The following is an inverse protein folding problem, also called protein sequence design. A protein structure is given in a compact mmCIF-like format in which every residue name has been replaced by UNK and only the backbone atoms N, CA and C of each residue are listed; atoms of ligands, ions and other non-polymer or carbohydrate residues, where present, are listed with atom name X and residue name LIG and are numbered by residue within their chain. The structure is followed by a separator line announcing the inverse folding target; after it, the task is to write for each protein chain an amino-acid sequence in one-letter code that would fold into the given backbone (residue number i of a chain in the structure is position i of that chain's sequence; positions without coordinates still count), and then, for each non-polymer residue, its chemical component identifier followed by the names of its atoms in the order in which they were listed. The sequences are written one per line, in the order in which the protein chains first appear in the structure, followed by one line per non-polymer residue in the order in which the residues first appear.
data_IF_906466434117
#
_entry.id   IF_906466434117
#
_cell.length_a   1.000
_cell.length_b   1.000
_cell.length_c   1.000
_cell.angle_alpha   90.00
_cell.angle_beta   90.00
_cell.angle_gamma   90.00
#
_symmetry.space_group_name_H-M   'P 1'
#
loop_
_entity.id
_entity.type
_entity.pdbx_description
1 polymer ?
#
# COMPACT_ATOMS: atom_id res chain seq x y z
N UNK A 1 3.07 3.72 16.40
CA UNK A 1 2.88 2.41 16.26
C UNK A 1 3.73 2.14 15.75
N UNK A 2 4.45 0.76 15.60
CA UNK A 2 5.40 0.09 15.37
C UNK A 2 4.64 -1.18 14.76
N UNK A 3 5.06 -1.62 13.35
CA UNK A 3 4.89 -3.12 12.96
C UNK A 3 4.75 -4.26 14.19
N UNK A 4 5.68 -4.29 15.09
CA UNK A 4 5.05 -4.87 16.08
C UNK A 4 4.48 -5.24 16.94
N UNK A 5 4.43 -3.74 17.51
CA UNK A 5 2.78 -3.14 18.30
C UNK A 5 1.87 -3.63 17.63
N UNK A 6 1.69 -3.29 16.45
CA UNK A 6 0.14 -3.86 15.47
C UNK A 6 0.31 -4.93 15.56
N UNK A 7 1.13 -6.01 15.16
CA UNK A 7 1.21 -7.71 15.03
C UNK A 7 0.58 -8.04 16.42
N UNK A 8 1.40 -7.34 17.67
CA UNK A 8 0.84 -8.04 19.38
C UNK A 8 -0.35 -7.27 18.88
N UNK A 9 -0.88 -6.28 19.04
CA UNK A 9 -2.62 -5.82 19.09
C UNK A 9 -3.50 -7.13 18.06
N UNK A 10 -2.72 -7.60 16.64
CA UNK A 10 -3.63 -8.36 16.28
C UNK A 10 -3.54 -9.72 16.28
N UNK A 11 -2.88 -10.03 17.07
CA UNK A 11 -2.88 -11.42 18.25
C UNK A 11 -3.10 -11.31 19.59
N UNK A 12 -3.95 -10.32 19.62
CA UNK A 12 -4.19 -10.17 21.29
C UNK A 12 -5.58 -10.36 21.18
N UNK A 13 -6.32 -10.94 22.57
CA UNK A 13 -7.82 -11.04 22.82
C UNK A 13 -8.60 -9.37 22.95
N UNK A 14 -7.90 -8.90 22.14
CA UNK A 14 -9.08 -7.53 21.71
C UNK A 14 -9.75 -7.53 20.23
N UNK A 15 -10.65 -6.88 20.28
CA UNK A 15 -11.52 -6.41 19.29
C UNK A 15 -10.79 -5.92 17.99
N UNK A 16 -9.69 -5.28 18.00
CA UNK A 16 -9.31 -4.21 17.30
C UNK A 16 -7.64 -4.35 17.70
N UNK A 17 -6.70 -4.69 16.55
CA UNK A 17 -7.24 -4.02 15.26
C UNK A 17 -8.01 -5.52 14.44
N UNK A 18 -8.94 -4.92 13.30
CA UNK A 18 -9.64 -6.45 12.95
C UNK A 18 -9.24 -6.85 11.48
N UNK A 19 -10.54 -7.60 10.68
CA UNK A 19 -9.50 -7.78 9.33
C UNK A 19 -9.78 -6.66 8.35
N UNK A 20 -10.60 -5.44 8.85
CA UNK A 20 -10.71 -4.29 7.79
C UNK A 20 -9.29 -3.60 7.84
N UNK A 21 -8.35 -3.84 9.30
CA UNK A 21 -7.52 -3.31 9.22
C UNK A 21 -5.88 -3.78 8.76
N UNK A 22 -6.54 -5.18 8.51
CA UNK A 22 -5.12 -6.23 8.30
C UNK A 22 -5.60 -5.95 6.53
N UNK A 23 -6.72 -6.05 5.93
CA UNK A 23 -7.00 -5.54 4.36
C UNK A 23 -6.25 -4.21 3.83
N UNK A 24 -6.48 -2.98 4.71
CA UNK A 24 -6.00 -2.18 4.78
C UNK A 24 -4.60 -1.71 4.34
N UNK A 25 -4.02 -2.75 5.30
CA UNK A 25 -2.56 -2.25 5.47
C UNK A 25 -2.06 -3.14 4.24
N UNK A 26 -2.50 -4.41 4.00
CA UNK A 26 -1.69 -4.99 3.15
C UNK A 26 -2.36 -4.23 1.71
N UNK A 27 -3.19 -3.84 1.64
CA UNK A 27 -3.58 -3.31 0.25
C UNK A 27 -2.52 -2.04 -0.30
N UNK A 28 -1.98 -1.39 1.31
CA UNK A 28 -1.19 0.13 1.09
C UNK A 28 0.71 -0.84 1.10
N UNK A 29 0.67 -1.51 1.66
CA UNK A 29 2.04 -2.85 1.34
C UNK A 29 2.08 -3.20 -0.30
N UNK A 30 1.13 -3.84 -1.05
CA UNK A 30 1.03 -4.08 -2.10
C UNK A 30 1.14 -2.54 -3.40
N UNK A 31 0.31 -1.95 -2.83
CA UNK A 31 0.39 -0.68 -3.43
C UNK A 31 2.26 0.04 -3.44
N UNK A 32 2.16 0.51 -2.33
CA UNK A 32 3.58 0.65 -2.46
C UNK A 32 4.96 -0.20 -3.05
N UNK A 33 4.47 -1.10 -2.67
CA UNK A 33 5.49 -2.22 -4.00
C UNK A 33 5.58 -2.05 -5.17
N UNK A 34 4.76 -1.65 -5.28
CA UNK A 34 3.74 -1.70 -6.85
C UNK A 34 4.13 -0.21 -7.48
N UNK A 35 4.51 0.45 -6.42
CA UNK A 35 4.81 2.23 -6.79
C UNK A 35 6.34 2.15 -6.73
N UNK A 36 7.20 1.18 -5.73
CA UNK A 36 8.31 1.07 -5.64
C UNK A 36 9.08 0.59 -7.13
N UNK A 37 8.38 -0.62 -7.81
CA UNK A 37 8.74 -1.16 -9.25
C UNK A 37 8.82 0.08 -10.33
N UNK A 38 7.43 0.77 -10.34
CA UNK A 38 6.88 1.64 -11.19
C UNK A 38 8.24 2.84 -11.22
N UNK A 39 9.10 3.32 -10.01
CA UNK A 39 9.87 4.46 -9.51
C UNK A 39 10.82 3.88 -9.87
N UNK A 40 11.22 2.42 -10.39
CA UNK A 40 12.61 1.94 -10.76
C UNK A 40 12.59 1.57 -12.26
N UNK A 41 11.27 1.75 -12.56
CA UNK A 41 10.44 1.58 -14.38
C UNK A 41 10.76 3.17 -15.28
N UNK A 42 9.82 3.97 -14.58
CA UNK A 42 10.11 5.54 -15.04
C UNK A 42 11.78 5.77 -15.59
N UNK A 43 11.37 6.40 -16.70
CA UNK A 43 12.94 7.44 -17.79
C UNK A 43 13.53 5.69 -18.54
N UNK A 44 13.24 3.97 -18.14
CA UNK A 44 14.05 3.50 -18.53
C UNK A 44 13.76 3.12 -20.18
N UNK A 45 15.03 3.95 -21.04
CA UNK A 45 15.00 3.68 -22.44
C UNK A 45 14.05 2.57 -22.95
N UNK A 46 14.41 1.16 -22.33
CA UNK A 46 13.85 -0.20 -22.63
C UNK A 46 12.11 -0.36 -22.45
N UNK A 47 11.34 0.79 -22.04
CA UNK A 47 10.34 0.98 -21.44
C UNK A 47 9.44 2.09 -21.85
N UNK A 48 10.12 2.83 -23.05
CA UNK A 48 9.42 4.15 -23.62
C UNK A 48 8.46 3.97 -24.11
N UNK A 49 7.86 3.09 -24.97
CA UNK A 49 6.64 2.80 -25.04
C UNK A 49 5.91 2.66 -24.00
N UNK A 50 6.04 2.12 -23.10
CA UNK A 50 5.21 2.29 -22.01
C UNK A 50 5.37 3.42 -20.38
N UNK A 51 6.03 4.65 -20.97
CA UNK A 51 5.79 6.04 -19.97
C UNK A 51 4.60 6.18 -18.90
N UNK A 52 3.95 6.30 -20.38
CA UNK A 52 2.51 6.84 -19.78
C UNK A 52 1.83 5.83 -19.11
N UNK A 53 1.40 4.87 -19.64
CA UNK A 53 1.00 3.63 -18.49
C UNK A 53 1.76 3.62 -17.01
N UNK A 54 3.04 3.52 -16.85
CA UNK A 54 4.11 3.62 -15.83
C UNK A 54 3.26 4.84 -15.23
N UNK A 55 3.11 6.03 -15.77
CA UNK A 55 3.02 7.40 -14.38
C UNK A 55 1.74 7.26 -14.38
N UNK A 56 0.52 6.66 -15.04
CA UNK A 56 -0.98 6.69 -14.59
C UNK A 56 -1.07 5.51 -13.35
N UNK A 57 -0.03 4.07 -13.24
CA UNK A 57 -0.13 3.25 -12.52
C UNK A 57 0.56 4.07 -11.41
N UNK A 58 1.63 4.67 -11.39
CA UNK A 58 2.47 5.13 -10.17
C UNK A 58 1.24 6.08 -9.44
N UNK A 59 0.42 7.15 -10.19
CA UNK A 59 -0.53 7.43 -9.61
C UNK A 59 -1.34 7.26 -9.07
N UNK A 60 -2.03 6.10 -9.77
CA UNK A 60 -2.85 5.48 -8.90
C UNK A 60 -2.54 4.51 -7.79
N UNK A 61 -1.36 3.61 -7.79
CA UNK A 61 -0.52 2.97 -6.91
C UNK A 61 -0.93 4.05 -5.55
N UNK A 62 -0.34 5.44 -5.43
CA UNK A 62 0.05 6.34 -4.49
C UNK A 62 -1.48 6.69 -4.36
N UNK A 63 -2.35 6.88 -4.65
CA UNK A 63 -3.91 7.05 -4.42
C UNK A 63 -4.04 5.85 -3.48
N UNK A 64 -4.29 4.52 -4.13
CA UNK A 64 -4.52 3.30 -3.44
C UNK A 64 -3.92 3.30 -1.85
N UNK A 65 -2.72 3.67 -1.89
CA UNK A 65 -2.02 3.49 -0.64
C UNK A 65 -2.40 4.46 0.53
N UNK A 66 -2.86 5.63 -0.27
CA UNK A 66 -3.15 6.62 0.95
C UNK A 66 -4.94 6.19 1.80
N UNK A 67 -5.66 6.14 0.32
CA UNK A 67 -6.95 5.04 0.53
C UNK A 67 -6.66 4.46 1.54
N UNK A 68 -5.80 3.20 1.40
CA UNK A 68 -5.82 1.92 2.21
C UNK A 68 -5.18 1.87 3.46
N UNK A 69 -4.83 2.98 3.86
CA UNK A 69 -4.31 3.51 5.56
C UNK A 69 -5.68 4.34 5.69
N UNK A 70 -6.43 5.08 4.88
CA UNK A 70 -7.02 5.62 5.78
C UNK A 70 -8.19 4.27 6.04
N UNK A 71 -8.59 3.70 5.29
CA UNK A 71 -9.66 2.49 5.41
C UNK A 71 -8.94 1.33 6.53
N UNK A 72 -7.76 1.26 6.87
CA UNK A 72 -7.18 0.34 7.58
C UNK A 72 -7.79 1.42 9.29
N UNK A 73 -7.44 2.91 9.32
CA UNK A 73 -7.75 3.54 10.62
C UNK A 73 -9.11 3.71 10.90
N UNK A 74 -9.84 3.34 10.11
CA UNK A 74 -11.17 3.42 9.86
C UNK A 74 -11.83 2.76 10.98
N UNK A 75 -11.01 1.25 10.72
CA UNK A 75 -11.29 -0.19 11.54
C UNK A 75 -10.40 -0.05 12.71
N UNK A 76 -9.65 0.51 12.77
CA UNK A 76 -8.48 0.58 14.30
C UNK A 76 -9.18 1.31 14.83
#
# INVERSE_FOLDING_TARGET
MTINDFLSRLGSKQPVPGGGAVAGVSNAIAAGLGGMVIAYSLGKRSLTEHQSMLEESGRTLETLRGRSMRQADADA
#
